data_IF_044906853199
#
_entry.id   IF_044906853199
#
_cell.length_a   1.000
_cell.length_b   1.000
_cell.length_c   1.000
_cell.angle_alpha   90.00
_cell.angle_beta   90.00
_cell.angle_gamma   90.00
#
_symmetry.space_group_name_H-M   'P 1'
#
loop_
_entity.id
_entity.type
_entity.pdbx_description
1 polymer ?
#
# COMPACT_ATOMS: atom_id res chain seq x y z
N UNK A 1 27.78 2.07 -40.82
CA UNK A 1 27.76 3.57 -39.40
C UNK A 1 26.50 3.64 -39.50
N UNK A 2 25.81 4.17 -39.88
CA UNK A 2 23.65 4.77 -39.90
C UNK A 2 23.14 3.19 -39.51
N UNK A 3 23.98 2.30 -40.59
CA UNK A 3 22.93 0.64 -40.28
C UNK A 3 23.15 0.32 -38.91
N UNK A 4 24.56 0.20 -38.25
CA UNK A 4 24.74 -0.07 -37.28
C UNK A 4 23.93 0.58 -36.14
N UNK A 5 24.20 1.78 -36.35
CA UNK A 5 23.07 2.35 -35.45
C UNK A 5 21.91 2.40 -35.38
N UNK A 6 21.16 2.33 -36.82
CA UNK A 6 19.52 1.67 -36.71
C UNK A 6 19.34 0.39 -36.31
N UNK A 7 20.15 -0.86 -36.76
CA UNK A 7 20.08 -1.83 -36.03
C UNK A 7 20.56 -2.22 -34.25
N UNK A 8 21.41 -1.49 -34.17
CA UNK A 8 21.30 -1.11 -32.33
C UNK A 8 20.30 -0.58 -31.87
N UNK A 9 19.58 -0.16 -32.00
CA UNK A 9 18.46 0.94 -31.81
C UNK A 9 17.05 0.00 -32.23
N UNK A 10 16.93 -0.57 -33.26
CA UNK A 10 15.83 -1.82 -33.29
C UNK A 10 16.54 -3.13 -32.48
N UNK A 11 17.44 -3.68 -31.96
CA UNK A 11 17.65 -4.26 -31.39
C UNK A 11 17.40 -3.58 -29.64
N UNK A 12 17.08 -2.18 -29.30
CA UNK A 12 16.43 -1.97 -28.05
C UNK A 12 14.83 -1.82 -28.26
N UNK A 13 14.58 -1.87 -29.30
CA UNK A 13 13.14 -1.59 -29.77
C UNK A 13 12.66 -3.57 -29.72
N UNK A 14 13.26 -4.31 -29.66
CA UNK A 14 12.69 -5.62 -30.12
C UNK A 14 11.52 -5.78 -28.93
N UNK A 15 10.00 -5.59 -29.58
CA UNK A 15 8.81 -5.76 -28.77
C UNK A 15 8.95 -7.30 -27.95
N UNK A 16 9.56 -8.37 -28.86
CA UNK A 16 9.16 -9.67 -27.58
C UNK A 16 10.22 -9.12 -26.46
N UNK A 17 11.48 -9.43 -26.47
CA UNK A 17 12.09 -8.44 -25.09
C UNK A 17 11.57 -7.89 -23.93
N UNK A 18 11.08 -6.51 -24.78
CA UNK A 18 10.07 -5.60 -23.91
C UNK A 18 8.79 -6.09 -23.30
N UNK A 19 8.17 -7.30 -24.02
CA UNK A 19 6.83 -7.89 -23.14
C UNK A 19 7.61 -9.13 -22.49
N UNK A 20 8.48 -10.05 -22.60
CA UNK A 20 9.02 -10.72 -21.94
C UNK A 20 9.88 -9.79 -19.97
N UNK A 21 10.20 -8.71 -20.66
CA UNK A 21 10.77 -7.71 -19.26
C UNK A 21 9.37 -7.44 -18.28
N UNK A 22 8.23 -7.41 -19.78
CA UNK A 22 6.91 -6.75 -18.34
C UNK A 22 6.65 -7.93 -18.28
N UNK A 23 6.44 -9.01 -18.13
CA UNK A 23 5.65 -10.42 -17.86
C UNK A 23 6.59 -10.92 -16.94
N UNK A 24 8.05 -10.96 -16.90
CA UNK A 24 9.10 -11.25 -16.14
C UNK A 24 8.59 -10.45 -14.19
N UNK A 25 8.32 -8.81 -15.01
CA UNK A 25 8.26 -7.86 -13.60
C UNK A 25 6.94 -8.18 -13.45
N UNK A 26 5.64 -8.17 -13.83
CA UNK A 26 4.59 -8.70 -13.57
C UNK A 26 4.31 -9.83 -12.80
N UNK A 27 4.98 -10.78 -12.85
CA UNK A 27 4.89 -12.01 -12.62
C UNK A 27 5.94 -12.15 -10.91
N UNK A 28 6.38 -11.39 -10.86
CA UNK A 28 7.08 -10.84 -9.98
C UNK A 28 5.84 -10.05 -8.31
N UNK A 29 5.89 -9.11 -9.06
CA UNK A 29 4.59 -8.36 -8.62
C UNK A 29 3.57 -9.03 -8.39
N UNK A 30 2.67 -9.82 -9.01
CA UNK A 30 1.95 -11.20 -8.64
C UNK A 30 2.24 -11.87 -7.78
N UNK A 31 3.47 -12.27 -7.68
CA UNK A 31 3.57 -13.06 -6.48
C UNK A 31 3.87 -12.71 -5.13
N UNK A 32 3.98 -11.23 -4.95
CA UNK A 32 4.52 -10.55 -3.89
C UNK A 32 3.18 -10.23 -3.76
N UNK A 33 2.01 -9.56 -4.39
CA UNK A 33 0.75 -9.55 -4.16
C UNK A 33 -0.10 -10.83 -3.61
N UNK A 34 -0.11 -11.69 -3.97
CA UNK A 34 -0.68 -12.79 -3.44
C UNK A 34 -0.34 -13.05 -2.08
N UNK A 35 1.08 -13.48 -1.95
CA UNK A 35 1.15 -13.27 -0.74
C UNK A 35 0.93 -12.33 0.38
N UNK A 36 1.09 -11.17 -0.24
CA UNK A 36 0.46 -9.93 0.86
C UNK A 36 -1.14 -10.19 1.18
N UNK A 37 -2.14 -10.50 -0.11
CA UNK A 37 -3.29 -11.08 0.28
C UNK A 37 -3.63 -12.15 0.89
N UNK A 38 -2.67 -13.35 1.05
CA UNK A 38 -2.55 -14.48 2.08
C UNK A 38 -2.55 -13.95 3.60
N UNK A 39 -1.82 -12.75 3.58
CA UNK A 39 -1.21 -12.54 4.80
C UNK A 39 -2.41 -11.65 5.64
N UNK A 40 -2.69 -11.00 4.73
CA UNK A 40 -4.00 -9.79 4.92
C UNK A 40 -5.21 -10.98 5.32
N UNK A 41 -5.69 -11.97 4.79
CA UNK A 41 -6.83 -12.22 4.66
C UNK A 41 -7.62 -12.30 4.04
N UNK A 42 -7.20 -11.57 2.73
CA UNK A 42 -8.17 -10.81 1.85
C UNK A 42 -9.26 -12.20 1.36
N UNK A 43 -10.45 -11.08 1.36
CA UNK A 43 -11.33 -12.02 0.09
C UNK A 43 -10.84 -11.91 -1.41
N UNK A 44 -10.69 -13.53 -1.59
CA UNK A 44 -10.20 -13.84 -2.87
C UNK A 44 -8.47 -13.99 -2.68
N UNK A 45 -8.39 -14.01 -1.44
CA UNK A 45 -6.37 -13.67 -1.73
C UNK A 45 -6.09 -14.94 -1.27
N UNK A 46 -6.66 -16.18 -1.52
CA UNK A 46 -6.03 -17.56 -1.37
C UNK A 46 -5.94 -17.82 -3.41
N UNK A 47 -6.39 -16.95 -4.02
CA UNK A 47 -6.47 -17.18 -5.33
C UNK A 47 -4.95 -16.13 -5.91
N UNK A 48 -4.68 -16.27 -7.18
CA UNK A 48 -3.66 -15.16 -7.63
C UNK A 48 -4.06 -13.62 -7.95
N UNK A 49 -3.28 -13.23 -6.98
CA UNK A 49 -3.49 -11.87 -7.07
C UNK A 49 -2.43 -10.70 -8.02
N UNK A 50 -3.09 -10.10 -9.03
CA UNK A 50 -2.60 -9.74 -9.70
C UNK A 50 -2.49 -8.12 -10.22
N UNK A 51 -1.80 -7.49 -10.44
CA UNK A 51 -2.26 -5.90 -11.69
C UNK A 51 -2.71 -6.58 -13.13
N UNK A 52 -3.53 -5.84 -13.64
CA UNK A 52 -3.93 -6.11 -15.15
C UNK A 52 -3.85 -4.47 -16.08
N UNK A 53 -2.66 -4.41 -16.43
CA UNK A 53 -1.94 -3.41 -16.79
C UNK A 53 -2.75 -2.78 -18.05
N UNK A 54 -3.84 -3.25 -18.72
CA UNK A 54 -4.69 -3.01 -19.70
C UNK A 54 -5.61 -1.87 -18.49
N UNK A 55 -6.20 -2.82 -17.68
CA UNK A 55 -7.46 -1.85 -16.94
C UNK A 55 -6.82 -0.86 -15.89
N UNK A 56 -5.47 -1.20 -15.56
CA UNK A 56 -5.02 -0.65 -14.70
C UNK A 56 -5.95 -0.51 -13.10
N UNK A 57 -5.80 -1.64 -12.81
CA UNK A 57 -6.96 -2.36 -11.33
C UNK A 57 -6.18 -3.33 -11.26
N UNK A 58 -6.99 -4.19 -9.86
CA UNK A 58 -5.92 -4.86 -9.45
C UNK A 58 -6.93 -6.14 -9.62
N UNK A 59 -6.77 -8.06 -10.18
CA UNK A 59 -7.79 -8.70 -10.29
C UNK A 59 -7.56 -10.01 -9.27
N UNK A 60 -7.97 -10.81 -9.39
CA UNK A 60 -8.16 -12.05 -8.28
C UNK A 60 -8.34 -12.99 -9.30
N UNK A 61 -7.76 -13.99 -9.53
CA UNK A 61 -8.14 -16.00 -9.98
C UNK A 61 -9.35 -16.09 -9.42
N UNK A 62 -10.42 -16.44 -9.70
CA UNK A 62 -11.11 -17.42 -8.60
C UNK A 62 -11.93 -18.39 -9.59
N UNK A 63 -12.41 -19.52 -8.91
CA UNK A 63 -12.81 -20.67 -9.83
C UNK A 63 -14.24 -20.46 -10.72
N UNK A 64 -14.71 -19.09 -10.46
CA UNK A 64 -15.53 -18.77 -11.65
C UNK A 64 -14.90 -17.91 -12.36
N UNK A 65 -13.97 -18.15 -12.32
CA UNK A 65 -13.03 -16.17 -13.18
C UNK A 65 -12.44 -15.77 -12.86
N UNK A 66 -12.06 -14.19 -13.76
CA UNK A 66 -11.08 -13.08 -13.06
C UNK A 66 -12.35 -12.09 -12.81
N UNK A 67 -11.92 -12.08 -11.32
CA UNK A 67 -12.58 -10.92 -10.43
C UNK A 67 -12.04 -9.72 -10.61
N UNK A 68 -12.66 -8.38 -10.92
CA UNK A 68 -11.73 -6.76 -10.88
C UNK A 68 -11.89 -6.54 -9.39
N UNK A 69 -11.03 -6.19 -9.13
CA UNK A 69 -11.20 -5.03 -7.53
C UNK A 69 -12.68 -4.24 -7.09
N UNK A 70 -13.20 -3.71 -8.36
CA UNK A 70 -14.43 -3.18 -7.79
C UNK A 70 -15.62 -4.31 -7.51
N UNK A 71 -15.57 -5.21 -7.86
CA UNK A 71 -16.58 -6.65 -8.06
C UNK A 71 -15.77 -7.19 -6.43
N UNK A 72 -14.77 -6.96 -5.83
CA UNK A 72 -14.39 -7.93 -4.61
C UNK A 72 -14.81 -6.84 -3.16
N UNK A 73 -15.87 -8.04 -2.72
CA UNK A 73 -15.78 -7.17 -1.23
C UNK A 73 -17.07 -6.25 -1.27
N UNK A 74 -18.03 -6.68 -1.95
CA UNK A 74 -19.23 -5.65 -2.18
C UNK A 74 -18.90 -4.28 -2.12
N UNK A 75 -17.50 -3.65 -2.73
CA UNK A 75 -17.47 -2.71 -2.52
C UNK A 75 -17.20 -1.98 -1.65
N UNK A 76 -16.56 -3.08 -0.20
CA UNK A 76 -16.39 -2.19 0.94
C UNK A 76 -15.15 -1.75 0.58
N UNK A 77 -14.22 -0.27 0.87
CA UNK A 77 -13.52 0.42 1.23
C UNK A 77 -12.53 -0.15 2.12
N UNK A 78 -12.68 -0.80 2.83
CA UNK A 78 -11.63 -1.47 3.68
C UNK A 78 -10.92 -2.31 3.11
N UNK A 79 -11.75 -3.49 2.20
CA UNK A 79 -10.79 -4.27 1.36
C UNK A 79 -10.14 -3.95 0.14
N UNK A 80 -10.88 -2.51 -0.31
CA UNK A 80 -10.14 -1.69 -1.59
C UNK A 80 -9.08 -1.31 -1.10
N UNK A 81 -8.75 -0.97 -0.27
CA UNK A 81 -7.70 0.17 0.55
C UNK A 81 -6.72 -1.43 0.89
N UNK A 82 -7.28 -2.34 1.57
CA UNK A 82 -5.94 -3.41 1.52
C UNK A 82 -5.33 -3.77 0.40
N UNK A 83 -5.92 -4.41 -0.92
CA UNK A 83 -5.43 -4.45 -2.11
C UNK A 83 -4.82 -3.21 -2.62
N UNK A 84 -4.98 -2.49 -2.58
CA UNK A 84 -4.24 -1.15 -3.05
C UNK A 84 -3.17 -0.97 -2.36
N UNK A 85 -2.81 -1.38 -0.84
CA UNK A 85 -1.48 -1.60 -0.08
C UNK A 85 -0.89 -2.65 -0.33
N UNK A 86 -1.13 -4.07 -0.78
CA UNK A 86 -0.88 -4.95 -1.56
C UNK A 86 0.03 -5.03 -2.71
N UNK A 87 -0.77 -3.92 -3.41
CA UNK A 87 -0.13 -3.82 -4.83
C UNK A 87 0.84 -2.76 -4.73
N UNK A 88 0.89 -2.03 -4.28
CA UNK A 88 1.82 -0.37 -3.97
C UNK A 88 3.33 -1.23 -3.16
N UNK A 89 3.08 -2.40 -2.12
CA UNK A 89 4.23 -2.92 -1.41
C UNK A 89 4.83 -3.89 -2.72
N UNK A 90 4.16 -4.56 -3.47
CA UNK A 90 4.52 -5.33 -4.71
C UNK A 90 5.65 -5.17 -5.47
N UNK A 91 4.99 -3.98 -5.62
CA UNK A 91 5.40 -2.88 -6.75
C UNK A 91 6.71 -2.41 -6.05
N UNK A 92 7.07 -1.74 -4.86
CA UNK A 92 8.14 -0.98 -4.65
C UNK A 92 9.03 -1.95 -4.18
N UNK A 93 8.81 -3.36 -3.74
CA UNK A 93 9.49 -4.21 -3.83
C UNK A 93 10.27 -4.84 -4.74
N UNK A 94 9.83 -4.89 -6.07
CA UNK A 94 10.02 -5.05 -7.18
C UNK A 94 11.11 -4.18 -7.74
N UNK A 95 10.69 -2.74 -7.36
CA UNK A 95 11.66 -1.39 -7.84
C UNK A 95 13.26 -1.42 -6.96
N UNK A 96 13.10 -1.74 -5.55
CA UNK A 96 13.73 -2.21 -4.52
C UNK A 96 14.53 -3.47 -4.88
N UNK A 97 14.25 -4.43 -5.12
CA UNK A 97 15.12 -5.53 -5.57
C UNK A 97 15.55 -5.53 -7.10
N UNK A 98 15.23 -4.81 -7.93
CA UNK A 98 15.92 -4.75 -8.90
C UNK A 98 16.41 -3.58 -9.23
N UNK A 99 17.00 -2.62 -8.44
CA UNK A 99 17.49 -1.35 -8.18
C UNK A 99 16.92 0.04 -8.95
N UNK A 100 15.13 0.07 -9.46
CA UNK A 100 14.67 0.51 -10.40
C UNK A 100 15.02 2.04 -10.02
N UNK A 101 15.24 2.88 -11.01
CA UNK A 101 15.46 4.69 -10.87
C UNK A 101 14.55 5.25 -10.12
N UNK A 102 13.58 4.94 -9.42
CA UNK A 102 12.49 5.14 -9.01
C UNK A 102 12.70 5.39 -7.34
N UNK A 103 11.93 6.57 -7.00
CA UNK A 103 11.87 6.87 -5.18
C UNK A 103 11.37 5.07 -4.51
N UNK A 104 12.67 4.77 -3.52
CA UNK A 104 12.53 3.84 -2.90
C UNK A 104 11.23 4.32 -1.68
N UNK A 105 10.24 5.03 -1.61
CA UNK A 105 9.51 5.92 -0.44
C UNK A 105 8.48 5.57 -0.43
N UNK A 106 7.37 5.51 0.48
CA UNK A 106 5.87 5.40 0.31
C UNK A 106 5.51 6.05 1.47
N UNK A 107 5.01 7.00 1.13
CA UNK A 107 3.79 7.93 2.03
C UNK A 107 2.30 7.42 2.19
N UNK A 108 1.73 7.34 3.04
CA UNK A 108 0.67 6.83 3.39
C UNK A 108 -0.40 8.04 4.41
N UNK A 109 -1.49 8.68 3.72
CA UNK A 109 -1.93 9.03 4.79
C UNK A 109 -3.45 8.44 5.04
N UNK A 110 -3.29 8.38 5.92
CA UNK A 110 -4.73 7.49 6.99
C UNK A 110 -5.32 6.60 6.61
N UNK A 111 -4.46 5.27 5.72
CA UNK A 111 -4.85 4.30 5.21
C UNK A 111 -5.78 3.46 6.24
N UNK A 112 -5.79 3.47 7.46
CA UNK A 112 -7.01 3.11 8.37
C UNK A 112 -8.14 3.65 8.18
N UNK A 113 -7.87 4.69 7.70
CA UNK A 113 -9.15 5.30 7.74
C UNK A 113 -10.94 4.61 7.98
N UNK A 114 -10.95 3.56 6.59
CA UNK A 114 -12.18 2.98 6.56
C UNK A 114 -12.39 2.10 7.65
N UNK A 115 -12.06 1.81 8.68
CA UNK A 115 -11.67 1.35 9.69
C UNK A 115 -12.36 2.27 11.02
N UNK A 116 -12.02 3.17 10.93
CA UNK A 116 -12.97 4.43 12.30
C UNK A 116 -14.31 4.32 11.95
N UNK A 117 -14.51 5.03 13.59
CA UNK A 117 -16.16 4.86 13.09
C UNK A 117 -17.01 5.89 12.37
N UNK A 118 -18.00 5.48 11.80
CA UNK A 118 -18.69 6.27 11.11
C UNK A 118 -18.75 7.73 11.58
N UNK A 119 -19.07 8.72 10.54
CA UNK A 119 -19.19 10.20 11.43
C UNK A 119 -20.45 10.03 11.68
N UNK A 120 -21.73 9.54 11.49
CA UNK A 120 -22.93 9.40 12.04
C UNK A 120 -22.59 8.72 13.65
N UNK A 121 -22.12 7.70 14.06
CA UNK A 121 -21.62 7.44 15.06
C UNK A 121 -21.00 8.29 16.04
N UNK A 122 -19.95 8.78 15.45
CA UNK A 122 -19.25 9.82 16.25
C UNK A 122 -19.91 11.42 16.43
N UNK A 123 -21.26 11.89 15.65
CA UNK A 123 -21.84 12.57 16.13
C UNK A 123 -23.41 12.24 17.32
N UNK A 124 -23.20 11.16 17.35
CA UNK A 124 -24.24 10.57 18.44
C UNK A 124 -23.46 9.93 19.95
N UNK A 125 -22.23 10.30 19.63
CA UNK A 125 -21.36 9.88 21.27
C UNK A 125 -21.12 8.71 21.29
N UNK A 126 -21.55 7.36 20.72
CA UNK A 126 -21.06 6.53 20.62
C UNK A 126 -19.77 6.09 20.91
N UNK A 127 -19.57 5.84 21.99
CA UNK A 127 -18.23 4.85 22.66
C UNK A 127 -17.42 4.65 21.27
N UNK A 128 -15.65 4.18 21.10
CA UNK A 128 -14.96 4.07 19.83
C UNK A 128 -14.69 2.29 19.92
N UNK A 129 -15.44 2.01 21.08
CA UNK A 129 -14.71 0.39 21.91
C UNK A 129 -15.44 -0.52 21.12
N UNK A 130 -16.98 -0.36 20.31
CA UNK A 130 -17.42 -2.11 20.04
C UNK A 130 -16.82 -2.24 18.35
N UNK A 131 -16.83 -1.20 17.77
CA UNK A 131 -16.51 -1.29 16.04
C UNK A 131 -14.45 -1.60 15.87
N UNK A 132 -13.71 -1.05 17.25
CA UNK A 132 -12.73 -1.57 17.24
C UNK A 132 -12.19 -2.43 17.25
N UNK A 133 -12.34 -3.67 17.85
CA UNK A 133 -12.07 -5.18 17.92
C UNK A 133 -11.81 -6.13 16.89
N UNK A 134 -13.08 -5.70 16.43
CA UNK A 134 -12.83 -6.69 14.89
C UNK A 134 -11.66 -6.07 14.03
N UNK A 135 -12.25 -4.89 13.80
CA UNK A 135 -11.31 -4.04 12.90
C UNK A 135 -9.79 -3.59 13.16
N UNK A 136 -9.75 -3.83 14.69
CA UNK A 136 -8.20 -3.81 15.00
C UNK A 136 -7.17 -5.14 14.94
N UNK A 137 -7.93 -6.17 14.43
CA UNK A 137 -6.68 -7.19 13.62
C UNK A 137 -6.04 -6.69 12.36
N UNK A 138 -7.49 -6.37 11.62
CA UNK A 138 -6.78 -6.32 10.28
C UNK A 138 -6.22 -4.96 9.91
N UNK A 139 -6.39 -3.91 11.13
CA UNK A 139 -5.25 -2.85 11.19
C UNK A 139 -3.83 -3.34 11.85
N UNK A 140 -3.96 -4.25 12.76
CA UNK A 140 -2.46 -4.71 13.32
C UNK A 140 -1.97 -5.18 12.05
N UNK A 141 -2.65 -6.30 11.16
CA UNK A 141 -2.14 -7.17 10.07
C UNK A 141 -1.20 -5.90 8.96
N UNK A 142 -2.32 -5.07 8.53
CA UNK A 142 -2.21 -3.48 8.08
C UNK A 142 -0.08 -3.24 7.94
N UNK A 143 -0.18 -2.56 9.42
CA UNK A 143 0.89 -2.27 9.84
C UNK A 143 2.35 -3.63 9.92
N UNK A 144 1.66 -4.27 10.33
CA UNK A 144 2.34 -5.51 10.68
C UNK A 144 3.12 -6.00 9.01
N UNK A 145 2.37 -6.10 7.76
CA UNK A 145 2.54 -6.39 6.52
C UNK A 145 3.81 -5.04 5.88
N UNK A 146 3.04 -3.68 6.81
CA UNK A 146 3.95 -2.63 5.62
C UNK A 146 5.40 -2.83 6.17
N UNK A 147 5.43 -2.99 8.18
CA UNK A 147 6.80 -3.20 8.46
C UNK A 147 7.78 -4.84 8.48
N UNK A 148 6.98 -5.58 7.60
CA UNK A 148 7.87 -6.87 6.99
C UNK A 148 8.39 -5.95 6.01
N UNK A 149 7.63 -5.56 4.95
CA UNK A 149 8.51 -5.25 3.83
C UNK A 149 9.03 -4.18 4.03
N UNK A 150 9.19 -3.10 4.66
CA UNK A 150 10.03 -2.29 5.65
C UNK A 150 11.71 -2.88 5.91
N UNK A 151 11.21 -4.20 6.47
CA UNK A 151 12.45 -4.74 7.48
C UNK A 151 13.01 -6.09 6.76
N UNK A 152 12.73 -6.43 5.44
CA UNK A 152 12.72 -7.30 4.88
C UNK A 152 14.42 -7.31 4.53
N UNK A 153 14.90 -8.46 3.98
CA UNK A 153 16.65 -8.65 3.85
C UNK A 153 17.23 -7.74 3.29
N UNK A 154 16.57 -6.72 2.20
CA UNK A 154 16.67 -5.67 1.19
C UNK A 154 16.60 -4.43 2.06
N UNK A 155 17.70 -3.99 2.68
CA UNK A 155 17.69 -2.62 3.02
C UNK A 155 17.25 -1.69 1.54
N UNK A 156 16.75 -0.61 1.95
CA UNK A 156 16.63 0.56 1.28
C UNK A 156 15.41 0.90 0.90
N UNK A 157 14.25 0.48 1.28
CA UNK A 157 12.66 0.78 1.02
C UNK A 157 12.23 1.63 2.35
N UNK A 158 11.65 2.58 2.16
CA UNK A 158 11.17 3.75 3.27
C UNK A 158 9.48 3.32 3.46
N UNK A 159 8.75 3.24 4.28
CA UNK A 159 7.59 3.49 4.25
C UNK A 159 6.93 4.94 5.34
N UNK A 160 6.45 5.82 5.42
CA UNK A 160 5.93 6.91 6.18
C UNK A 160 4.85 6.34 6.16
N UNK A 161 4.11 6.21 7.49
CA UNK A 161 2.55 6.53 7.74
C UNK A 161 2.07 7.94 8.58
N UNK A 162 1.26 8.30 8.27
CA UNK A 162 0.26 9.35 9.10
C UNK A 162 -1.30 8.96 9.32
N UNK A 163 -1.09 8.69 10.68
CA UNK A 163 -2.49 7.88 10.82
C UNK A 163 -3.12 8.15 12.29
N UNK A 164 -4.53 7.84 12.87
CA UNK A 164 -4.87 7.81 14.38
C UNK A 164 -4.55 6.91 14.64
N UNK A 165 -4.43 5.48 14.44
CA UNK A 165 -4.45 4.06 15.11
C UNK A 165 -3.20 4.70 16.22
N UNK A 166 -3.64 3.42 17.01
CA UNK A 166 -2.64 3.44 18.07
C UNK A 166 -2.94 1.32 18.79
N UNK A 167 -2.11 0.85 18.36
CA UNK A 167 -1.67 -0.15 18.76
C UNK A 167 -0.62 -0.51 20.20
N UNK A 168 -1.18 -1.32 20.68
CA UNK A 168 -0.59 -1.37 21.87
C UNK A 168 0.42 -3.13 21.71
N UNK A 169 1.13 -2.18 20.52
CA UNK A 169 2.11 -3.47 20.40
C UNK A 169 3.49 -2.76 19.99
N UNK A 170 4.84 -3.06 21.16
CA UNK A 170 5.93 -2.82 21.37
C UNK A 170 6.00 -2.50 19.85
N UNK A 171 6.67 -3.38 19.06
CA UNK A 171 6.85 -3.23 17.34
C UNK A 171 6.57 -1.70 16.53
N UNK A 172 5.24 -1.71 17.01
CA UNK A 172 4.37 -0.81 16.80
C UNK A 172 4.62 0.84 17.29
N UNK A 173 4.79 0.42 18.28
CA UNK A 173 5.23 1.79 19.55
C UNK A 173 6.99 2.17 19.45
N UNK A 174 7.87 1.70 19.35
CA UNK A 174 8.78 1.27 18.66
C UNK A 174 8.67 1.99 17.05
N UNK A 175 8.26 2.22 16.00
CA UNK A 175 7.76 2.50 14.63
C UNK A 175 7.65 4.17 15.17
N UNK A 176 6.52 4.69 15.96
CA UNK A 176 6.33 5.86 16.21
C UNK A 176 7.43 6.99 16.13
N UNK A 177 7.22 8.22 15.23
CA UNK A 177 8.63 9.00 15.49
C UNK A 177 7.52 10.22 15.82
N UNK A 178 6.48 10.52 15.65
CA UNK A 178 5.94 12.14 16.53
C UNK A 178 4.43 11.48 16.39
N UNK A 179 3.92 11.83 17.75
CA UNK A 179 2.48 11.50 18.27
C UNK A 179 2.22 13.27 18.44
N UNK A 180 1.46 13.73 17.90
CA UNK A 180 0.65 14.70 18.03
C UNK A 180 -0.61 15.21 18.05
N UNK A 181 -0.67 14.03 20.07
CA UNK A 181 -1.44 14.22 20.79
C UNK A 181 -1.00 15.08 22.06
N UNK A 182 -2.21 15.60 23.17
CA UNK A 182 -2.07 15.64 24.36
C UNK A 182 -1.79 17.40 23.86
N UNK A 183 -1.55 18.11 22.73
CA UNK A 183 -1.24 19.69 22.69
C UNK A 183 -0.47 19.78 21.64
N UNK A 184 0.33 18.83 21.23
CA UNK A 184 1.32 18.92 20.03
C UNK A 184 0.13 18.62 18.81
N UNK A 185 1.32 19.30 18.09
CA UNK A 185 0.66 19.89 16.48
C UNK A 185 2.09 19.00 15.08
N UNK A 186 1.06 18.78 14.20
CA UNK A 186 2.22 19.09 13.15
C UNK A 186 2.35 19.94 12.72
N UNK A 187 1.53 21.19 12.35
CA UNK A 187 1.38 22.61 12.19
C UNK A 187 2.07 22.78 13.74
N UNK A 188 3.25 23.45 14.01
CA UNK A 188 3.43 24.21 15.03
C UNK A 188 2.88 25.05 15.49
N UNK A 189 1.65 25.34 16.31
CA UNK A 189 1.22 26.50 16.91
C UNK A 189 1.59 27.79 16.69
N UNK A 190 2.98 28.08 17.06
CA UNK A 190 3.84 29.29 16.97
C UNK A 190 3.83 29.97 15.74
N UNK A 191 3.80 28.84 14.65
CA UNK A 191 3.43 29.70 13.11
C UNK A 191 1.98 30.16 12.78
N UNK A 192 0.92 30.22 13.81
CA UNK A 192 -0.15 30.80 14.13
C UNK A 192 0.17 32.37 14.34
N UNK A 193 1.36 32.53 15.22
CA UNK A 193 1.36 33.67 15.71
C UNK A 193 1.87 34.83 14.79
N UNK A 194 1.47 34.59 14.02
CA UNK A 194 2.05 35.66 12.86
C UNK A 194 0.90 36.76 12.67
N UNK A 195 1.28 37.96 14.13
CA UNK A 195 0.68 39.08 14.11
C UNK A 195 1.59 39.83 13.12
N UNK A 196 1.44 40.01 11.58
CA UNK A 196 1.76 41.14 11.10
C UNK A 196 1.70 42.46 11.65
N UNK A 197 2.19 42.90 12.37
CA UNK A 197 2.27 44.43 13.08
C UNK A 197 2.13 45.39 11.95
N UNK A 198 1.10 45.85 11.87
CA UNK A 198 0.56 46.90 10.78
C UNK A 198 2.17 47.85 10.14
#
# INVERSE_FOLDING_TARGET
MAQQRVQGREEQLDSEAIDDKLTHSLRYVSGKMTSHARFLRLEHGDGLVRLNPKKLTVVTDTPDGITELLRIGSGSGKTHVCYHLAAHLAVHQYFTANSRPVPRLLMLDRPTQPYGPSDTAKARGRREDLALVEDRATVTGLFKLMQQVATEPAPGFQIIVSDHADLPHRWYQDSIRYDWRGGEKLIPTTWLDINPTP
#
